data_IF_350610691049
#
_entry.id   IF_350610691049
#
_cell.length_a   1.000
_cell.length_b   1.000
_cell.length_c   1.000
_cell.angle_alpha   90.00
_cell.angle_beta   90.00
_cell.angle_gamma   90.00
#
_symmetry.space_group_name_H-M   'P 1'
#
loop_
_entity.id
_entity.type
_entity.pdbx_description
1 polymer ?
#
# COMPACT_ATOMS: atom_id res chain seq x y z
N UNK A 1 9.38 3.42 19.42
CA UNK A 1 9.41 1.76 19.78
C UNK A 1 10.76 1.83 20.15
N UNK A 2 10.42 0.77 21.02
CA UNK A 2 12.24 0.31 20.90
C UNK A 2 12.82 -0.62 20.09
N UNK A 3 14.41 -0.28 19.87
CA UNK A 3 15.15 -1.14 18.95
C UNK A 3 16.06 -2.18 19.92
N UNK A 4 16.30 -2.90 19.69
CA UNK A 4 17.41 -4.01 20.00
C UNK A 4 18.50 -3.99 19.66
N UNK A 5 19.71 -3.07 20.27
CA UNK A 5 21.56 -3.36 19.98
C UNK A 5 21.64 -3.93 20.46
N UNK A 6 22.79 -4.69 20.00
CA UNK A 6 23.68 -5.63 20.62
C UNK A 6 23.88 -5.59 22.36
N UNK A 7 24.25 -3.90 22.81
CA UNK A 7 24.65 -3.67 24.35
C UNK A 7 23.38 -3.02 25.03
N UNK A 8 22.18 -2.08 24.21
CA UNK A 8 21.45 -1.96 24.86
C UNK A 8 20.22 -1.77 23.76
N UNK A 9 18.97 -1.07 24.86
CA UNK A 9 17.62 -0.46 24.11
C UNK A 9 17.73 0.45 24.04
N UNK A 10 17.18 1.14 22.75
CA UNK A 10 16.70 2.39 22.95
C UNK A 10 15.15 2.64 22.00
N UNK A 11 14.64 3.68 22.64
CA UNK A 11 13.58 4.16 22.20
C UNK A 11 13.48 5.29 21.30
N UNK A 12 13.30 4.85 19.95
CA UNK A 12 13.09 6.00 18.75
C UNK A 12 12.37 5.60 18.18
N UNK A 13 11.95 6.91 17.87
CA UNK A 13 10.50 7.44 16.60
C UNK A 13 10.98 6.69 15.39
N UNK A 14 9.60 5.64 14.78
CA UNK A 14 9.66 5.01 13.87
C UNK A 14 8.41 5.93 13.23
N UNK A 15 9.00 5.52 11.76
CA UNK A 15 7.95 6.29 10.67
C UNK A 15 7.09 4.96 10.21
N UNK A 16 5.89 4.75 10.27
CA UNK A 16 5.05 3.61 10.01
C UNK A 16 4.26 3.83 8.86
N UNK A 17 4.51 3.08 7.43
CA UNK A 17 3.30 3.96 6.26
C UNK A 17 2.72 2.38 6.32
N UNK A 18 1.17 2.91 5.91
CA UNK A 18 0.00 1.66 6.06
C UNK A 18 -0.50 1.98 4.72
N UNK A 19 -0.47 0.67 3.66
CA UNK A 19 -0.40 0.79 2.29
C UNK A 19 -1.22 -0.10 2.01
N UNK A 20 -2.38 -0.22 0.81
CA UNK A 20 -3.16 -1.38 -0.33
C UNK A 20 -1.91 -2.10 -0.75
N UNK A 21 -1.93 -3.37 -1.16
CA UNK A 21 -1.65 -4.16 -2.25
C UNK A 21 -0.94 -3.29 -3.22
N UNK A 22 -1.91 -2.58 -4.23
CA UNK A 22 -2.18 -1.81 -5.20
C UNK A 22 -1.12 -0.72 -5.02
N UNK A 23 -1.13 0.06 -3.64
CA UNK A 23 0.02 0.70 -3.64
C UNK A 23 1.58 0.96 -3.44
N UNK A 24 1.63 -0.12 -2.88
CA UNK A 24 3.04 -0.72 -2.96
C UNK A 24 3.50 -1.29 -4.39
N UNK A 25 2.60 -1.87 -4.92
CA UNK A 25 2.86 -2.25 -6.24
C UNK A 25 3.59 -1.34 -7.12
N UNK A 26 2.25 -0.10 -7.46
CA UNK A 26 2.24 1.27 -7.54
C UNK A 26 4.24 2.36 -7.44
N UNK A 27 3.97 1.91 -6.54
CA UNK A 27 5.50 2.45 -5.58
C UNK A 27 6.64 2.09 -6.46
N UNK A 28 6.63 0.33 -6.13
CA UNK A 28 7.63 -0.03 -6.61
C UNK A 28 8.18 -0.17 -8.03
N UNK A 29 7.28 0.22 -8.80
CA UNK A 29 7.04 0.68 -10.46
C UNK A 29 7.66 2.06 -11.32
N UNK A 30 7.29 2.75 -9.79
CA UNK A 30 7.39 4.42 -10.31
C UNK A 30 9.01 4.15 -9.79
N UNK A 31 9.50 3.82 -8.55
CA UNK A 31 11.04 3.19 -8.28
C UNK A 31 12.02 3.40 -9.58
N UNK A 32 11.21 2.04 -9.97
CA UNK A 32 11.95 1.21 -11.37
C UNK A 32 12.13 2.13 -12.54
N UNK A 33 11.29 3.19 -12.57
CA UNK A 33 11.42 3.60 -13.73
C UNK A 33 11.79 5.22 -13.75
N UNK A 34 12.52 5.69 -12.90
CA UNK A 34 12.86 6.67 -12.33
C UNK A 34 14.35 6.79 -12.36
N UNK A 35 14.70 5.02 -11.92
CA UNK A 35 16.27 4.77 -11.76
C UNK A 35 16.89 4.73 -13.33
N UNK A 36 15.73 4.41 -14.70
CA UNK A 36 16.45 3.96 -15.62
C UNK A 36 16.33 5.25 -15.89
N UNK A 37 17.96 5.89 -16.29
CA UNK A 37 18.22 7.26 -16.95
C UNK A 37 18.13 7.40 -18.35
N UNK A 38 18.11 5.99 -18.70
CA UNK A 38 17.92 6.27 -20.62
C UNK A 38 16.79 6.45 -21.39
N UNK A 39 15.63 6.71 -20.94
CA UNK A 39 14.12 7.13 -21.11
C UNK A 39 14.38 7.91 -22.36
N UNK A 40 14.05 7.82 -23.29
CA UNK A 40 13.34 8.94 -24.43
C UNK A 40 12.15 9.47 -23.64
N UNK A 41 12.58 11.34 -23.58
CA UNK A 41 11.45 12.10 -23.15
C UNK A 41 9.67 11.64 -23.87
N UNK A 42 9.79 11.45 -25.10
CA UNK A 42 8.39 10.96 -25.57
C UNK A 42 7.91 9.40 -24.52
N UNK A 43 8.83 8.73 -24.81
CA UNK A 43 8.66 6.98 -23.84
C UNK A 43 8.50 7.71 -22.28
N UNK A 44 8.84 8.45 -21.51
CA UNK A 44 9.25 9.00 -20.16
C UNK A 44 7.56 9.50 -20.11
N UNK A 45 7.10 10.25 -20.35
CA UNK A 45 5.55 11.02 -20.30
C UNK A 45 4.63 10.22 -20.91
N UNK A 46 4.66 8.94 -21.60
CA UNK A 46 4.04 7.95 -22.12
C UNK A 46 3.77 7.33 -20.75
N UNK A 47 5.00 6.97 -19.96
CA UNK A 47 5.14 6.29 -19.15
C UNK A 47 4.47 6.64 -17.80
N UNK A 48 4.66 7.64 -17.53
CA UNK A 48 4.03 8.80 -16.47
C UNK A 48 2.64 9.18 -16.66
N UNK A 49 2.20 8.99 -17.79
CA UNK A 49 0.36 9.17 -17.81
C UNK A 49 -0.30 7.79 -17.87
N UNK A 50 0.75 6.15 -18.32
CA UNK A 50 0.02 5.07 -17.67
C UNK A 50 -0.04 4.95 -16.35
N UNK A 51 1.02 5.33 -15.60
CA UNK A 51 1.34 5.27 -14.18
C UNK A 51 0.08 6.19 -13.35
N UNK A 52 -0.17 7.27 -14.07
CA UNK A 52 -1.32 7.83 -13.50
C UNK A 52 -2.78 7.22 -13.76
N UNK A 53 -3.03 6.50 -14.39
CA UNK A 53 -3.90 6.12 -14.72
C UNK A 53 -4.40 4.91 -14.08
N UNK A 54 -3.16 3.82 -14.06
CA UNK A 54 -3.10 2.75 -13.56
C UNK A 54 -2.93 3.29 -12.00
N UNK A 55 -2.87 4.62 -11.10
CA UNK A 55 -2.76 4.72 -10.03
C UNK A 55 -4.66 4.67 -9.66
N UNK A 56 -5.37 5.87 -10.31
CA UNK A 56 -6.69 5.89 -10.61
C UNK A 56 -7.43 4.46 -10.57
N UNK A 57 -7.09 3.44 -11.36
CA UNK A 57 -8.13 2.42 -11.62
C UNK A 57 -7.83 1.55 -10.08
N UNK A 58 -6.39 1.57 -9.58
CA UNK A 58 -6.04 0.99 -8.46
C UNK A 58 -6.95 1.65 -7.50
N UNK A 59 -7.07 2.79 -7.03
CA UNK A 59 -7.85 3.42 -6.35
C UNK A 59 -9.31 2.94 -5.96
N UNK A 60 -10.23 3.28 -7.08
CA UNK A 60 -11.02 2.76 -7.47
C UNK A 60 -11.97 1.09 -6.84
N UNK A 61 -10.30 0.22 -8.03
CA UNK A 61 -10.39 -0.96 -7.03
C UNK A 61 -10.45 -1.33 -5.71
N UNK A 62 -9.89 -0.66 -5.07
CA UNK A 62 -9.48 -0.88 -3.83
C UNK A 62 -10.93 -0.10 -3.19
N UNK A 63 -11.64 0.58 -3.20
CA UNK A 63 -12.76 1.30 -3.23
C UNK A 63 -13.62 -0.01 -3.11
N UNK A 64 -14.17 -0.36 -4.20
CA UNK A 64 -14.93 -1.48 -4.59
C UNK A 64 -14.71 -2.35 -3.90
N UNK A 65 -13.64 -3.59 -3.61
CA UNK A 65 -13.30 -4.09 -2.79
C UNK A 65 -13.52 -3.98 -1.04
N UNK A 66 -13.36 -2.80 -0.56
CA UNK A 66 -13.40 -2.07 0.58
C UNK A 66 -15.39 -2.24 0.76
N UNK A 67 -15.87 -1.63 0.01
CA UNK A 67 -17.39 -1.64 -0.13
C UNK A 67 -18.06 -3.18 -0.15
N UNK A 68 -17.63 -3.71 -0.79
CA UNK A 68 -17.77 -5.26 -0.50
C UNK A 68 -17.70 -6.07 0.73
N UNK A 69 -16.47 -5.46 1.00
CA UNK A 69 -16.34 -6.07 2.70
C UNK A 69 -17.34 -5.01 3.68
N UNK A 70 -17.30 -3.86 3.04
CA UNK A 70 -18.16 -3.53 4.44
C UNK A 70 -19.79 -4.22 4.34
N UNK A 71 -19.93 -4.68 3.07
CA UNK A 71 -21.22 -5.39 3.02
C UNK A 71 -21.19 -6.48 3.52
N UNK A 72 -20.59 -6.94 3.32
CA UNK A 72 -20.42 -8.93 4.15
C UNK A 72 -20.34 -8.33 5.72
N UNK A 73 -19.36 -7.33 6.24
CA UNK A 73 -19.20 -7.36 7.65
C UNK A 73 -20.67 -6.48 8.11
N UNK A 74 -21.54 -6.56 7.50
CA UNK A 74 -22.85 -5.50 7.74
C UNK A 74 -23.84 -6.86 8.26
N UNK A 75 -23.70 -7.88 7.60
CA UNK A 75 -24.49 -9.22 7.17
C UNK A 75 -23.79 -10.21 8.19
N UNK A 76 -22.44 -10.57 8.70
CA UNK A 76 -22.19 -11.55 9.08
C UNK A 76 -22.74 -11.36 11.00
N UNK A 77 -22.97 -12.08 11.56
CA UNK A 77 -23.21 -12.04 12.63
C UNK A 77 -22.62 -12.19 14.23
N UNK A 78 -22.43 -11.25 14.96
CA UNK A 78 -20.60 -10.81 15.61
C UNK A 78 -19.64 -11.67 16.33
N UNK A 79 -20.52 -12.72 15.98
CA UNK A 79 -19.99 -14.48 16.68
C UNK A 79 -18.89 -14.72 15.88
N UNK A 80 -18.91 -14.28 14.50
CA UNK A 80 -17.94 -14.94 13.44
C UNK A 80 -17.20 -13.88 12.63
N UNK A 81 -16.66 -12.97 13.93
CA UNK A 81 -15.45 -12.12 13.30
C UNK A 81 -14.30 -12.72 13.41
N UNK A 82 -14.00 -13.04 11.79
CA UNK A 82 -12.75 -13.55 11.51
C UNK A 82 -11.61 -12.54 12.37
N UNK A 83 -10.45 -12.81 12.75
CA UNK A 83 -9.63 -12.05 13.52
C UNK A 83 -9.03 -11.87 12.50
N UNK A 84 -8.79 -10.36 11.97
CA UNK A 84 -7.75 -10.23 10.67
C UNK A 84 -7.43 -8.69 11.32
N UNK A 85 -6.40 -8.51 11.37
CA UNK A 85 -5.20 -7.27 11.72
C UNK A 85 -5.94 -6.70 13.19
N UNK A 86 -6.98 -6.80 13.61
CA UNK A 86 -7.17 -5.64 15.08
C UNK A 86 -6.07 -6.97 16.34
N UNK A 87 -5.76 -7.81 16.41
CA UNK A 87 -5.11 -8.11 17.27
C UNK A 87 -3.24 -8.10 17.24
N UNK A 88 -2.68 -7.61 16.12
CA UNK A 88 -1.39 -7.63 16.16
C UNK A 88 -1.09 -6.22 16.32
N UNK A 89 -1.04 -5.25 16.70
CA UNK A 89 -1.11 -4.28 17.07
C UNK A 89 -0.52 -3.95 18.80
#
# INVERSE_FOLDING_TARGET
MPIFLQDEKRMVTVEVQLRTIAMDFWASLEHKIRYKKNIPEDKALYLQNEMLECAEISADLDRRMQNVRDVISKNVPKEEKIPFLGELI
#
